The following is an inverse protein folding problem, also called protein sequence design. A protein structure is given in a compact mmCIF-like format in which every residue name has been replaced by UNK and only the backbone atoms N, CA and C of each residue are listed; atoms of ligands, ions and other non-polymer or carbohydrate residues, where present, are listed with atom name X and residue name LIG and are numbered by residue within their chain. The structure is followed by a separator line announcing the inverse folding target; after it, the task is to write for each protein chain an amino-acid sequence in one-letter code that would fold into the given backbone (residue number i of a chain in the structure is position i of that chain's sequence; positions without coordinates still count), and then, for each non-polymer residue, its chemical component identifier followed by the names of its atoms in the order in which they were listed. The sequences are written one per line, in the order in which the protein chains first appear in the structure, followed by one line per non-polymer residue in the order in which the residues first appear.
data_IF_636478225376
#
_entry.id   IF_636478225376
#
_cell.length_a   1.000
_cell.length_b   1.000
_cell.length_c   1.000
_cell.angle_alpha   90.00
_cell.angle_beta   90.00
_cell.angle_gamma   90.00
#
_symmetry.space_group_name_H-M   'P 1'
#
loop_
_entity.id
_entity.type
_entity.pdbx_description
1 polymer ?
#
# COMPACT_ATOMS: atom_id res chain seq x y z
N UNK A 1 -8.39 19.49 -8.75
CA UNK A 1 -9.19 19.42 -10.23
C UNK A 1 -9.10 17.97 -10.37
N UNK A 2 -9.90 17.11 -10.86
CA UNK A 2 -10.67 16.08 -10.99
C UNK A 2 -9.64 15.86 -12.71
N UNK A 3 -9.57 14.51 -12.64
CA UNK A 3 -8.55 14.01 -13.54
C UNK A 3 -9.93 13.50 -14.41
N UNK A 4 -9.49 13.66 -15.57
CA UNK A 4 -10.47 13.36 -16.97
C UNK A 4 -10.51 11.86 -17.26
N UNK A 5 -11.41 11.17 -17.26
CA UNK A 5 -11.61 9.70 -17.71
C UNK A 5 -11.25 9.45 -19.45
N UNK A 6 -10.35 8.82 -19.90
CA UNK A 6 -10.04 9.05 -21.24
C UNK A 6 -10.40 7.33 -21.99
N UNK A 7 -10.19 6.15 -20.48
CA UNK A 7 -10.98 4.86 -21.27
C UNK A 7 -11.95 4.35 -19.94
N UNK A 8 -12.95 3.64 -20.26
CA UNK A 8 -13.68 3.10 -19.41
C UNK A 8 -13.58 1.46 -19.20
N UNK A 9 -13.91 0.99 -18.10
CA UNK A 9 -13.97 -0.93 -18.17
C UNK A 9 -14.43 -1.08 -18.98
N UNK A 10 -14.08 -2.63 -20.10
CA UNK A 10 -14.70 -3.31 -20.57
C UNK A 10 -15.07 -2.38 -22.51
N UNK A 11 -14.72 -1.20 -22.47
CA UNK A 11 -14.30 -0.43 -23.64
C UNK A 11 -13.53 -0.68 -24.88
N UNK A 12 -14.43 -1.10 -25.80
CA UNK A 12 -13.75 -1.58 -26.98
C UNK A 12 -12.79 -0.49 -27.81
N UNK A 13 -11.79 -0.23 -28.21
CA UNK A 13 -10.74 0.50 -29.07
C UNK A 13 -10.59 -0.35 -30.05
N UNK A 14 -10.18 0.49 -31.04
CA UNK A 14 -9.88 -0.51 -32.22
C UNK A 14 -8.21 -1.19 -32.47
N UNK A 15 -7.78 -1.03 -31.45
CA UNK A 15 -6.58 -1.39 -31.34
C UNK A 15 -6.82 -2.55 -30.34
N UNK A 16 -7.58 -2.78 -29.58
CA UNK A 16 -8.01 -3.53 -28.08
C UNK A 16 -8.52 -5.23 -29.03
N UNK A 17 -8.12 -6.27 -28.64
CA UNK A 17 -8.52 -7.47 -28.87
C UNK A 17 -9.73 -7.80 -28.40
N UNK A 18 -10.01 -7.39 -26.73
CA UNK A 18 -10.36 -7.46 -25.85
C UNK A 18 -11.14 -6.18 -24.94
N UNK A 19 -11.95 -6.42 -24.64
CA UNK A 19 -12.37 -4.80 -23.60
C UNK A 19 -11.36 -4.40 -22.81
N UNK A 20 -11.02 -3.45 -22.67
CA UNK A 20 -9.88 -2.65 -21.50
C UNK A 20 -10.42 -3.53 -19.93
N UNK A 21 -9.39 -3.35 -19.36
CA UNK A 21 -9.22 -4.59 -18.02
C UNK A 21 -9.58 -3.15 -16.76
N UNK A 22 -9.14 -1.94 -17.21
CA UNK A 22 -9.51 -0.90 -16.04
C UNK A 22 -10.52 0.33 -16.95
N UNK A 23 -9.66 1.19 -15.87
CA UNK A 23 -10.23 2.71 -16.02
C UNK A 23 -9.03 3.51 -16.29
N UNK A 24 -8.60 4.76 -17.41
CA UNK A 24 -7.65 5.41 -17.61
C UNK A 24 -8.00 6.74 -17.23
N UNK A 25 -7.13 6.91 -16.76
CA UNK A 25 -7.00 8.65 -16.10
C UNK A 25 -6.12 9.45 -16.65
N UNK A 26 -6.56 10.80 -17.10
CA UNK A 26 -5.38 11.48 -18.02
C UNK A 26 -4.78 12.41 -16.49
N UNK A 27 -3.65 11.65 -16.20
CA UNK A 27 -2.74 12.03 -15.24
C UNK A 27 -1.20 12.57 -16.02
N UNK A 28 -0.75 13.65 -15.63
CA UNK A 28 0.52 14.29 -16.10
C UNK A 28 1.44 13.40 -15.66
N UNK A 29 2.93 13.14 -15.67
CA UNK A 29 3.63 12.65 -15.60
C UNK A 29 3.81 12.94 -14.07
N UNK A 30 4.57 12.57 -13.18
CA UNK A 30 5.17 12.33 -11.74
C UNK A 30 3.48 12.77 -11.34
N UNK A 31 2.39 12.56 -11.44
CA UNK A 31 1.17 13.17 -10.43
C UNK A 31 1.25 11.80 -9.17
N UNK A 32 1.88 12.40 -8.04
CA UNK A 32 1.33 12.14 -7.06
C UNK A 32 0.19 10.69 -7.10
N UNK A 33 0.16 9.37 -6.73
CA UNK A 33 -0.28 8.59 -6.71
C UNK A 33 -0.48 7.62 -5.46
N UNK A 34 -1.96 8.35 -4.87
CA UNK A 34 -2.12 7.34 -3.30
C UNK A 34 -2.91 6.28 -3.28
N UNK A 35 -3.05 5.21 -2.24
CA UNK A 35 -3.88 3.80 -2.44
C UNK A 35 -5.28 3.95 -1.79
N UNK A 36 -6.19 3.61 -3.29
CA UNK A 36 -7.30 3.91 -2.92
C UNK A 36 -7.94 2.58 -1.83
N UNK A 37 -7.10 1.52 -1.38
CA UNK A 37 -7.40 0.70 -0.38
C UNK A 37 -6.47 0.28 0.54
N UNK A 38 -6.57 -0.27 1.61
CA UNK A 38 -5.54 -0.52 2.51
C UNK A 38 -5.59 -2.00 2.34
N UNK A 39 -3.94 -2.50 2.45
CA UNK A 39 -3.75 -3.69 1.85
C UNK A 39 -1.67 -3.91 2.34
N UNK A 40 -1.35 -5.27 1.11
CA UNK A 40 0.00 -5.29 1.14
C UNK A 40 0.18 -4.61 -0.60
N UNK A 41 1.51 -4.06 -0.61
CA UNK A 41 1.60 -3.65 -1.79
C UNK A 41 2.91 -5.26 -2.41
N UNK A 42 2.68 -5.11 -3.93
CA UNK A 42 2.80 -6.32 -4.77
C UNK A 42 3.48 -4.80 -6.11
N UNK A 43 4.78 -4.89 -6.60
CA UNK A 43 5.68 -4.04 -7.31
C UNK A 43 5.49 -5.13 -8.22
N UNK A 44 5.50 -4.93 -9.18
CA UNK A 44 5.83 -5.18 -10.67
C UNK A 44 6.11 -4.09 -12.19
N UNK A 45 7.71 -4.69 -12.52
CA UNK A 45 7.85 -4.09 -13.74
C UNK A 45 7.97 -4.80 -14.78
N UNK A 46 7.15 -4.66 -15.86
CA UNK A 46 7.27 -5.28 -16.90
C UNK A 46 8.23 -4.81 -18.05
N UNK A 47 8.41 -3.97 -17.74
CA UNK A 47 9.78 -3.03 -18.98
C UNK A 47 8.83 -2.47 -20.07
N UNK A 48 8.97 -2.51 -20.95
CA UNK A 48 8.13 -1.81 -22.26
C UNK A 48 7.09 -2.45 -22.62
N UNK A 49 6.29 -3.49 -21.82
CA UNK A 49 4.96 -4.13 -22.04
C UNK A 49 4.05 -4.16 -21.37
N UNK A 50 2.49 -4.58 -21.48
CA UNK A 50 1.39 -4.36 -20.85
C UNK A 50 1.11 -2.92 -19.96
N UNK A 51 1.30 -3.11 -18.44
CA UNK A 51 1.36 -1.96 -17.69
C UNK A 51 2.63 -0.86 -17.27
N UNK A 52 3.55 -1.69 -17.66
CA UNK A 52 4.83 -1.79 -17.55
C UNK A 52 5.40 -1.30 -16.23
N UNK A 53 5.65 -0.42 -15.27
CA UNK A 53 5.85 -0.45 -13.54
C UNK A 53 4.76 -0.48 -13.16
N UNK A 54 3.82 -1.01 -12.33
CA UNK A 54 2.63 -1.31 -11.55
C UNK A 54 3.21 -1.82 -10.16
N UNK A 55 1.95 -1.00 -9.88
CA UNK A 55 1.95 -1.57 -8.19
C UNK A 55 0.72 -1.71 -7.98
N UNK A 56 0.38 -3.28 -7.15
CA UNK A 56 -0.89 -3.62 -6.71
C UNK A 56 -1.33 -3.59 -5.17
N UNK A 57 -1.85 -3.41 -4.76
CA UNK A 57 -2.58 -3.59 -3.48
C UNK A 57 -3.61 -4.86 -3.13
N UNK A 58 -2.80 -5.50 -2.99
CA UNK A 58 -3.76 -6.72 -2.34
C UNK A 58 -4.55 -6.80 -1.09
N UNK A 59 -5.87 -6.50 -0.92
CA UNK A 59 -6.92 -6.91 0.26
C UNK A 59 -7.50 -7.76 0.11
N UNK A 60 -9.02 -7.50 1.04
CA UNK A 60 -9.60 -8.42 1.23
C UNK A 60 -9.80 -9.41 0.19
N UNK A 61 -10.27 -10.62 0.85
CA UNK A 61 -10.40 -11.86 0.02
C UNK A 61 -9.69 -12.21 -1.77
N UNK A 62 -8.49 -11.29 -1.67
CA UNK A 62 -7.48 -12.18 -2.15
C UNK A 62 -8.08 -10.80 -3.47
N UNK A 63 -8.98 -9.87 -3.77
CA UNK A 63 -8.71 -8.64 -4.68
C UNK A 63 -7.58 -8.01 -4.72
N UNK A 64 -7.17 -7.22 -5.97
CA UNK A 64 -6.08 -6.64 -6.31
C UNK A 64 -6.70 -5.47 -6.80
N UNK A 65 -6.12 -3.91 -6.70
CA UNK A 65 -6.24 -2.95 -7.18
C UNK A 65 -5.13 -2.49 -7.40
N UNK A 66 -4.91 -2.41 -9.08
CA UNK A 66 -3.71 -2.40 -10.07
C UNK A 66 -3.98 -0.83 -10.50
N UNK A 67 -1.87 -0.30 -9.97
CA UNK A 67 -2.23 1.05 -10.53
C UNK A 67 -0.85 0.72 -11.76
N UNK A 68 -1.24 0.81 -13.14
CA UNK A 68 -0.02 0.71 -13.84
C UNK A 68 0.13 2.04 -14.70
N UNK A 69 1.54 2.06 -15.32
CA UNK A 69 2.15 3.22 -16.23
C UNK A 69 2.87 3.84 -15.03
N UNK A 70 3.38 3.93 -14.10
CA UNK A 70 3.82 4.35 -13.33
C UNK A 70 5.05 5.06 -14.00
N UNK A 71 5.87 6.22 -13.47
CA UNK A 71 6.99 6.93 -13.90
C UNK A 71 8.54 5.99 -12.52
N UNK A 72 7.72 5.82 -11.28
CA UNK A 72 8.48 5.47 -10.22
C UNK A 72 7.44 5.06 -8.87
N UNK A 73 7.80 4.07 -8.16
CA UNK A 73 7.37 3.86 -6.72
C UNK A 73 7.78 4.14 -5.70
N UNK A 74 6.76 4.26 -4.63
CA UNK A 74 7.32 5.03 -3.20
C UNK A 74 7.35 3.92 -2.21
N UNK A 75 6.99 2.31 -2.96
CA UNK A 75 7.05 1.71 -1.95
C UNK A 75 7.14 -0.32 -2.79
N UNK A 76 7.80 -0.91 -1.91
CA UNK A 76 8.34 -2.16 -2.19
C UNK A 76 7.03 -3.05 -1.80
N UNK A 77 7.70 -4.37 -3.07
CA UNK A 77 6.61 -5.88 -2.43
C UNK A 77 6.61 -6.05 -1.09
N UNK A 78 5.52 -6.62 -0.46
CA UNK A 78 5.50 -7.16 0.98
C UNK A 78 5.14 -5.45 1.80
N UNK A 79 5.41 -4.28 1.66
CA UNK A 79 4.99 -3.47 2.53
C UNK A 79 3.05 -3.26 2.33
N UNK A 80 3.04 -2.76 4.05
CA UNK A 80 1.61 -2.78 4.46
C UNK A 80 1.56 -1.45 4.31
N UNK A 81 0.39 -0.93 3.70
CA UNK A 81 0.10 0.28 3.21
C UNK A 81 -1.40 0.39 3.75
N UNK A 82 -1.78 1.78 3.94
CA UNK A 82 -3.18 2.01 4.37
C UNK A 82 -3.35 3.27 3.27
N UNK A 83 -5.16 3.51 3.31
CA UNK A 83 -5.56 4.06 2.26
C UNK A 83 -5.18 5.40 2.35
N UNK A 84 -4.69 6.12 1.48
CA UNK A 84 -4.34 7.33 1.40
C UNK A 84 -2.81 7.54 1.54
N UNK A 85 -1.94 6.69 1.40
CA UNK A 85 -0.02 5.94 1.60
C UNK A 85 -0.01 6.50 0.05
N UNK A 86 0.94 7.04 -0.04
CA UNK A 86 1.68 7.74 -1.49
C UNK A 86 2.48 6.35 -1.99
N UNK A 87 1.75 5.76 -2.84
CA UNK A 87 2.27 4.48 -3.34
C UNK A 87 3.79 5.17 -4.88
N UNK A 88 3.61 5.82 -5.38
CA UNK A 88 4.47 6.31 -6.29
C UNK A 88 3.87 7.36 -7.03
N UNK A 89 4.29 7.43 -8.27
CA UNK A 89 3.81 8.63 -9.41
C UNK A 89 3.97 8.42 -10.76
N UNK A 90 2.48 8.75 -11.20
CA UNK A 90 2.31 8.49 -13.16
C UNK A 90 3.15 8.71 -13.67
N UNK A 91 3.15 8.10 -15.00
CA UNK A 91 3.74 8.33 -16.17
C UNK A 91 2.77 7.79 -17.72
N UNK A 92 4.21 6.76 -17.95
CA UNK A 92 3.71 6.18 -19.51
C UNK A 92 4.87 5.31 -19.70
N UNK A 93 4.94 4.35 -18.58
CA UNK A 93 6.10 2.95 -18.68
C UNK A 93 5.41 1.85 -19.62
N UNK A 94 6.05 0.92 -19.94
CA UNK A 94 5.39 0.15 -20.82
C UNK A 94 4.54 0.34 -21.93
N UNK A 95 3.42 -0.79 -22.25
CA UNK A 95 2.64 -0.24 -23.58
C UNK A 95 1.64 0.68 -23.51
N UNK A 96 2.14 2.01 -24.28
CA UNK A 96 1.08 2.86 -23.84
C UNK A 96 0.98 3.52 -25.62
N UNK A 97 -0.38 3.62 -26.18
CA UNK A 97 -0.93 4.01 -26.97
C UNK A 97 -1.54 5.14 -26.96
N UNK A 98 -0.79 6.52 -27.64
CA UNK A 98 -1.54 8.08 -27.78
C UNK A 98 -1.77 8.82 -28.93
N UNK A 99 -2.34 9.10 -29.41
CA UNK A 99 -2.55 9.82 -30.44
C UNK A 99 -1.99 11.43 -30.40
N UNK A 100 -1.37 11.88 -29.20
CA UNK A 100 -1.25 13.00 -28.90
C UNK A 100 -0.31 13.10 -27.71
N UNK A 101 1.07 13.73 -27.49
CA UNK A 101 1.89 13.27 -26.53
C UNK A 101 2.70 12.49 -26.46
N UNK A 102 3.00 11.84 -25.12
CA UNK A 102 3.48 11.00 -24.53
C UNK A 102 3.10 9.69 -24.25
N UNK A 103 1.33 10.15 -23.83
CA UNK A 103 0.76 9.43 -23.63
C UNK A 103 0.39 8.80 -22.36
N UNK A 104 0.71 9.66 -21.24
CA UNK A 104 1.08 9.63 -19.62
C UNK A 104 -0.46 9.72 -19.20
N UNK A 105 -0.69 8.63 -18.25
CA UNK A 105 -2.16 8.44 -17.79
C UNK A 105 -1.57 7.53 -16.52
N UNK A 106 -2.95 7.11 -15.63
CA UNK A 106 -2.89 6.25 -14.93
C UNK A 106 -3.86 4.99 -15.36
N UNK A 107 -3.98 4.08 -15.35
CA UNK A 107 -4.54 2.77 -15.60
C UNK A 107 -4.65 2.49 -13.98
N UNK A 108 -6.30 2.46 -13.93
CA UNK A 108 -6.84 1.60 -12.85
C UNK A 108 -7.20 0.59 -12.64
N UNK A 109 -6.92 -0.74 -12.26
CA UNK A 109 -7.64 -1.91 -12.60
C UNK A 109 -7.98 -2.41 -11.48
N UNK A 110 -8.82 -3.77 -11.05
CA UNK A 110 -9.30 -4.10 -10.32
C UNK A 110 -9.61 -5.71 -10.75
N UNK A 111 -8.91 -6.41 -10.00
CA UNK A 111 -8.96 -8.35 -9.65
C UNK A 111 -10.16 -8.58 -8.52
N UNK A 112 -10.66 -9.45 -8.83
CA UNK A 112 -11.26 -10.11 -7.49
C UNK A 112 -10.29 -10.93 -7.10
N UNK A 113 -10.98 -12.18 -5.88
CA UNK A 113 -9.80 -13.00 -5.26
C UNK A 113 -9.21 -14.32 -6.50
N UNK A 114 -9.96 -14.40 -7.29
CA UNK A 114 -9.78 -15.81 -8.28
C UNK A 114 -8.84 -14.92 -9.83
N UNK A 115 -8.83 -13.74 -9.73
CA UNK A 115 -7.71 -12.89 -10.55
C UNK A 115 -8.69 -12.48 -11.94
N UNK A 116 -9.81 -12.18 -11.77
CA UNK A 116 -10.66 -11.93 -13.19
C UNK A 116 -10.69 -10.50 -12.98
N UNK A 117 -10.84 -9.99 -14.05
CA UNK A 117 -10.80 -7.88 -14.07
C UNK A 117 -12.16 -7.88 -13.55
N UNK A 118 -12.33 -6.78 -12.98
CA UNK A 118 -13.73 -6.19 -12.53
C UNK A 118 -14.15 -4.55 -12.80
N UNK A 119 -15.06 -4.08 -13.09
CA UNK A 119 -15.11 -3.00 -12.84
C UNK A 119 -14.24 -1.86 -11.60
N UNK A 120 -13.48 -1.11 -12.32
CA UNK A 120 -13.23 -0.29 -10.74
C UNK A 120 -13.53 0.93 -10.73
N UNK A 121 -14.98 1.17 -10.80
CA UNK A 121 -15.77 2.29 -11.45
C UNK A 121 -16.00 3.12 -9.68
N UNK A 122 -15.79 1.72 -8.78
CA UNK A 122 -16.22 2.20 -6.95
C UNK A 122 -15.06 3.68 -6.74
N UNK A 123 -13.81 3.34 -7.17
CA UNK A 123 -12.82 3.84 -7.30
C UNK A 123 -12.98 5.69 -8.08
N UNK A 124 -13.67 5.73 -8.48
CA UNK A 124 -13.36 7.20 -9.64
C UNK A 124 -13.31 8.36 -8.52
N UNK A 125 -14.41 8.36 -7.79
CA UNK A 125 -13.97 9.44 -6.63
C UNK A 125 -12.84 9.96 -6.03
N UNK A 126 -12.28 8.62 -5.61
CA UNK A 126 -11.17 8.34 -4.61
C UNK A 126 -9.98 8.63 -5.63
N UNK A 127 -9.52 8.38 -6.70
CA UNK A 127 -8.83 8.86 -7.75
C UNK A 127 -9.07 10.35 -8.02
N UNK A 128 -9.87 10.90 -8.32
CA UNK A 128 -10.44 12.05 -8.41
C UNK A 128 -9.82 13.11 -7.66
N UNK A 129 -10.34 12.56 -6.11
CA UNK A 129 -9.71 13.18 -5.18
C UNK A 129 -8.69 13.23 -4.40
N UNK A 130 -7.74 12.24 -4.65
CA UNK A 130 -6.90 11.71 -4.39
C UNK A 130 -5.31 12.87 -3.94
N UNK A 131 -5.54 14.01 -4.50
CA UNK A 131 -4.59 14.50 -4.37
C UNK A 131 -5.04 16.43 -3.92
N UNK A 132 -6.41 16.03 -3.67
CA UNK A 132 -7.39 17.02 -3.03
C UNK A 132 -6.41 17.39 -1.85
N UNK A 133 -6.46 18.27 -0.83
CA UNK A 133 -5.75 18.65 0.40
C UNK A 133 -6.76 18.06 1.50
N UNK A 134 -8.01 18.21 0.95
CA UNK A 134 -9.20 17.32 2.21
C UNK A 134 -9.38 16.00 2.09
N UNK A 135 -8.65 15.50 1.03
CA UNK A 135 -9.13 13.56 0.39
C UNK A 135 -8.82 13.05 1.80
N UNK A 136 -7.91 13.23 3.11
CA UNK A 136 -7.85 12.34 3.67
C UNK A 136 -9.14 12.67 5.29
N UNK A 137 -10.01 13.95 5.44
CA UNK A 137 -11.00 14.51 5.75
C UNK A 137 -11.86 13.41 5.05
N UNK A 138 -11.87 13.21 4.28
CA UNK A 138 -13.07 12.41 3.02
C UNK A 138 -13.15 10.57 3.35
N UNK A 139 -11.71 10.31 3.61
CA UNK A 139 -11.26 8.76 3.66
C UNK A 139 -12.04 9.24 5.56
N UNK A 140 -11.62 9.41 6.35
CA UNK A 140 -12.32 9.49 7.91
C UNK A 140 -13.70 9.98 7.96
N UNK A 141 -13.95 10.36 7.37
CA UNK A 141 -15.88 10.48 7.40
C UNK A 141 -16.58 9.40 6.95
N UNK A 142 -16.35 9.00 5.90
CA UNK A 142 -16.68 6.95 5.50
C UNK A 142 -16.53 5.80 6.50
N UNK A 143 -15.93 6.25 7.73
CA UNK A 143 -16.12 5.36 8.74
C UNK A 143 -17.61 5.44 9.10
N UNK A 144 -18.25 4.27 9.10
CA UNK A 144 -19.73 4.77 9.30
C UNK A 144 -19.92 5.01 10.89
N UNK A 145 -21.35 5.42 11.08
CA UNK A 145 -21.63 6.39 12.27
C UNK A 145 -21.90 5.47 13.03
N UNK A 146 -20.76 4.92 14.07
CA UNK A 146 -21.26 4.20 15.57
C UNK A 146 -20.95 5.36 16.31
N UNK A 147 -21.28 6.62 16.03
CA UNK A 147 -21.85 7.74 16.96
C UNK A 147 -23.03 7.49 17.68
N UNK A 148 -24.02 6.73 17.56
CA UNK A 148 -25.45 7.23 18.20
C UNK A 148 -25.92 5.93 19.17
N UNK A 149 -24.75 5.06 19.68
CA UNK A 149 -25.75 4.50 20.97
C UNK A 149 -24.19 3.48 21.78
N UNK A 150 -23.19 4.26 22.06
CA UNK A 150 -22.22 4.45 23.30
C UNK A 150 -22.84 5.87 23.86
N UNK A 151 -23.37 5.26 25.10
CA UNK A 151 -23.15 6.63 26.56
C UNK A 151 -21.90 6.52 26.75
N UNK A 152 -20.77 6.96 26.80
CA UNK A 152 -19.54 7.11 26.95
C UNK A 152 -18.97 8.23 27.85
N UNK A 153 -20.43 8.50 28.92
CA UNK A 153 -19.93 9.02 30.14
C UNK A 153 -19.49 8.19 31.09
N UNK A 154 -19.60 7.07 31.63
CA UNK A 154 -19.33 6.63 32.40
C UNK A 154 -18.35 5.33 32.63
N UNK A 155 -17.53 4.92 31.04
CA UNK A 155 -16.36 3.53 31.14
C UNK A 155 -15.26 4.46 30.90
N UNK A 156 -15.11 5.70 30.14
CA UNK A 156 -14.15 6.58 29.45
C UNK A 156 -13.34 6.76 30.44
N UNK A 157 -13.71 7.08 31.81
CA UNK A 157 -12.61 7.22 32.84
C UNK A 157 -11.94 6.31 33.51
N UNK A 158 -12.38 4.35 33.04
CA UNK A 158 -12.41 3.89 33.62
C UNK A 158 -10.87 3.32 32.85
N UNK A 159 -11.40 3.32 30.90
CA UNK A 159 -10.40 2.85 30.33
C UNK A 159 -8.92 4.03 29.86
N UNK A 160 -8.82 5.16 30.25
CA UNK A 160 -8.28 5.88 30.41
C UNK A 160 -7.39 5.78 31.58
N UNK A 161 -8.03 5.38 32.68
CA UNK A 161 -7.29 5.24 33.74
C UNK A 161 -6.12 3.60 33.91
N UNK A 162 -7.27 2.84 32.81
CA UNK A 162 -6.18 1.65 32.90
C UNK A 162 -5.30 1.70 31.19
N UNK A 163 -5.19 2.54 30.65
CA UNK A 163 -4.60 2.81 29.79
C UNK A 163 -3.61 3.32 30.35
N UNK A 164 -3.62 4.66 31.37
CA UNK A 164 -2.27 5.38 31.92
C UNK A 164 -1.39 4.57 32.85
N UNK A 165 -2.23 3.61 33.89
CA UNK A 165 -1.64 2.30 34.80
C UNK A 165 -0.64 1.34 33.51
N UNK A 166 -1.07 1.07 32.14
CA UNK A 166 -0.18 0.06 31.41
C UNK A 166 1.18 1.45 30.79
N UNK A 167 0.56 2.53 30.58
CA UNK A 167 1.79 3.24 30.41
C UNK A 167 2.70 3.51 31.47
N UNK A 168 2.46 3.59 32.59
CA UNK A 168 3.53 3.54 33.23
C UNK A 168 3.88 2.53 33.96
N UNK A 169 3.29 1.26 33.78
CA UNK A 169 4.01 0.29 33.68
C UNK A 169 4.62 -0.23 32.89
N UNK A 170 4.86 0.32 31.53
CA UNK A 170 5.51 0.10 30.28
C UNK A 170 6.60 0.81 30.43
N UNK A 171 6.48 2.29 31.39
CA UNK A 171 7.76 2.90 31.61
C UNK A 171 8.37 2.50 32.80
N UNK A 172 8.16 1.87 33.97
CA UNK A 172 8.61 0.76 34.33
C UNK A 172 9.41 -0.43 34.06
N UNK A 173 9.44 -0.82 32.77
CA UNK A 173 10.40 -1.91 32.17
C UNK A 173 11.91 -1.01 32.47
N UNK A 174 12.66 -1.74 33.40
CA UNK A 174 14.01 -1.12 33.43
C UNK A 174 14.52 -1.44 31.91
N UNK A 175 15.01 -1.04 31.16
CA UNK A 175 15.43 -1.15 29.86
C UNK A 175 16.91 -1.33 30.00
N UNK A 176 17.78 -1.75 30.84
CA UNK A 176 18.54 -2.06 31.30
C UNK A 176 18.82 -3.73 31.58
N UNK A 177 17.65 -3.98 32.08
CA UNK A 177 17.44 -5.32 32.24
C UNK A 177 17.05 -6.28 30.63
N UNK A 178 16.59 -5.50 29.92
CA UNK A 178 16.52 -6.10 28.71
C UNK A 178 17.81 -6.12 27.21
N UNK A 179 18.65 -4.46 27.89
CA UNK A 179 20.18 -4.69 27.25
C UNK A 179 21.03 -5.74 27.97
N UNK A 180 20.79 -6.36 29.34
CA UNK A 180 21.47 -7.22 29.28
C UNK A 180 20.97 -8.67 29.61
N UNK A 181 19.78 -8.54 28.93
CA UNK A 181 19.55 -10.42 28.35
C UNK A 181 20.29 -10.29 26.63
N UNK A 182 20.00 -8.94 26.41
CA UNK A 182 20.11 -9.46 24.50
C UNK A 182 22.07 -9.35 24.61
N UNK A 183 22.87 -8.41 25.84
CA UNK A 183 24.55 -8.76 25.53
C UNK A 183 24.61 -10.55 26.39
N UNK A 184 24.03 -10.61 26.98
CA UNK A 184 23.94 -12.06 27.66
C UNK A 184 23.64 -13.69 26.68
N UNK A 185 23.16 -13.29 25.55
CA UNK A 185 22.71 -13.88 24.71
C UNK A 185 24.12 -13.63 23.56
N UNK A 186 23.87 -12.75 23.03
CA UNK A 186 25.46 -12.27 23.05
C UNK A 186 26.79 -12.90 22.92
N UNK A 187 27.19 -12.85 24.45
CA UNK A 187 28.54 -13.78 24.99
C UNK A 187 28.16 -14.89 24.66
N UNK A 188 26.51 -15.61 24.72
CA UNK A 188 26.75 -16.96 24.73
C UNK A 188 26.85 -17.56 23.07
N UNK A 189 26.48 -16.71 22.44
CA UNK A 189 26.73 -16.71 20.98
C UNK A 189 28.27 -16.97 20.24
N UNK A 190 28.83 -15.47 20.96
CA UNK A 190 30.46 -15.46 21.01
C UNK A 190 31.26 -16.52 21.42
N UNK A 191 31.11 -17.05 22.89
CA UNK A 191 31.84 -18.75 23.20
C UNK A 191 31.60 -19.60 22.36
N UNK A 192 30.25 -19.81 21.87
CA UNK A 192 30.13 -21.10 21.24
C UNK A 192 30.38 -21.11 19.83
N UNK A 193 31.13 -19.92 19.11
CA UNK A 193 31.07 -19.69 17.74
C UNK A 193 32.79 -19.77 17.93
N UNK A 194 33.39 -19.47 19.10
CA UNK A 194 34.99 -19.43 19.86
C UNK A 194 35.37 -21.26 19.91
N UNK A 195 34.85 -21.90 20.63
CA UNK A 195 34.53 -23.28 20.86
C UNK A 195 34.28 -23.94 19.44
N UNK A 196 33.87 -23.71 18.56
CA UNK A 196 34.06 -24.46 17.11
C UNK A 196 34.78 -24.02 16.43
N UNK A 197 35.31 -22.90 16.06
CA UNK A 197 36.77 -22.63 15.92
C UNK A 197 37.54 -23.46 16.56
N UNK A 198 37.92 -23.87 17.85
CA UNK A 198 39.33 -24.48 18.21
C UNK A 198 38.91 -26.08 18.02
N UNK A 199 37.61 -26.59 18.47
CA UNK A 199 37.15 -27.73 17.47
C UNK A 199 37.67 -27.82 16.06
N UNK A 200 37.54 -27.26 14.83
CA UNK A 200 38.30 -27.14 13.94
C UNK A 200 38.88 -27.22 13.51
N UNK A 201 40.21 -25.85 14.32
CA UNK A 201 41.31 -26.03 14.29
C UNK A 201 42.34 -27.29 14.54
N UNK A 202 41.61 -27.95 15.73
CA UNK A 202 41.99 -29.54 16.03
C UNK A 202 42.29 -30.73 15.54
N UNK A 203 41.46 -30.83 14.11
CA UNK A 203 41.03 -31.70 13.13
C UNK A 203 41.72 -31.92 11.64
N UNK A 204 42.36 -30.17 11.48
CA UNK A 204 43.35 -30.08 10.72
C UNK A 204 44.51 -29.74 10.95
#
# INVERSE_FOLDING_TARGET
MAYKITSLFGQQEGFRTKGHSGIDFATPDDTPLKAVESGTAIVKNFGTENAGLTVKIKFNGGEEVIYGHLNSTNVHTGDVIHKGDLIGYSGHSGHVVSSSGNGAHLHLGLKDGDGHFQDPSRYIEDIQNMNNPNFVQHVTEKTPEIQDKIDISSESSSIFEQVGELFNTIQLIDYSFLVQIIQQSFQFLFIHTSFLYDIIACIF
#
